data_IF_948625527761
#
_entry.id   IF_948625527761
#
_cell.length_a   1.000
_cell.length_b   1.000
_cell.length_c   1.000
_cell.angle_alpha   90.00
_cell.angle_beta   90.00
_cell.angle_gamma   90.00
#
_symmetry.space_group_name_H-M   'P 1'
#
loop_
_entity.id
_entity.type
_entity.pdbx_description
1 polymer ?
#
# COMPACT_ATOMS: atom_id res chain seq x y z
N UNK A 1 -2.25 -7.31 6.08
CA UNK A 1 -1.04 -6.60 5.53
C UNK A 1 -0.67 -5.48 6.62
N UNK A 2 0.74 -5.31 6.45
CA UNK A 2 1.17 -4.24 8.30
C UNK A 2 2.40 -3.93 7.42
N UNK A 3 2.26 -2.14 7.22
CA UNK A 3 3.35 -1.33 7.36
C UNK A 3 4.18 -0.69 8.23
N UNK A 4 5.07 -0.59 8.49
CA UNK A 4 5.54 0.61 9.47
C UNK A 4 6.92 0.91 8.74
N UNK A 5 6.43 2.64 8.69
CA UNK A 5 7.35 3.18 7.61
C UNK A 5 7.06 4.84 8.02
N UNK A 6 7.20 5.71 7.87
CA UNK A 6 7.37 7.34 7.96
C UNK A 6 8.40 8.42 6.88
N UNK A 7 7.67 9.18 6.75
CA UNK A 7 8.35 10.31 5.73
C UNK A 7 9.41 11.20 6.39
N UNK A 8 9.88 11.85 5.20
CA UNK A 8 11.05 12.73 6.12
C UNK A 8 11.11 13.57 6.92
N UNK A 9 10.11 13.73 7.33
CA UNK A 9 10.22 14.37 9.36
C UNK A 9 10.21 15.96 8.94
N UNK A 10 10.00 16.57 7.38
CA UNK A 10 10.21 18.28 7.17
C UNK A 10 9.49 18.72 6.53
N UNK A 11 8.79 19.72 6.45
CA UNK A 11 8.27 20.54 5.64
C UNK A 11 8.50 22.32 5.63
N UNK A 12 8.30 23.25 4.66
CA UNK A 12 7.80 24.13 4.95
C UNK A 12 6.37 24.76 5.58
N UNK A 13 5.20 23.67 5.49
CA UNK A 13 4.09 23.62 5.72
C UNK A 13 3.74 23.46 7.20
N UNK A 14 4.07 23.79 7.72
CA UNK A 14 3.74 23.83 9.44
C UNK A 14 2.40 23.70 9.90
N UNK A 15 1.49 24.19 9.20
CA UNK A 15 0.23 23.79 9.46
C UNK A 15 -1.06 22.51 9.04
N UNK A 16 0.20 21.95 8.40
CA UNK A 16 -0.29 20.14 7.85
C UNK A 16 0.66 19.63 8.69
N UNK A 17 1.95 19.83 9.75
CA UNK A 17 2.79 18.87 10.12
C UNK A 17 1.83 17.94 10.57
N UNK A 18 1.91 16.60 10.84
CA UNK A 18 1.03 15.76 11.54
C UNK A 18 -0.44 15.39 11.22
N UNK A 19 -0.87 16.12 10.18
CA UNK A 19 -2.08 15.71 9.18
C UNK A 19 -1.64 14.73 7.95
N UNK A 20 -3.51 14.31 7.48
CA UNK A 20 -2.41 13.74 6.00
C UNK A 20 -2.81 14.53 5.10
N UNK A 21 -2.74 15.92 5.23
CA UNK A 21 -3.20 17.11 4.25
C UNK A 21 -1.89 17.18 3.60
N UNK A 22 -1.66 17.42 2.18
CA UNK A 22 -0.26 17.68 1.20
C UNK A 22 0.43 16.54 1.84
N UNK A 23 0.44 15.24 2.16
CA UNK A 23 1.16 14.26 1.87
C UNK A 23 1.99 13.58 1.26
N UNK A 24 2.75 13.00 0.60
CA UNK A 24 3.14 12.97 -0.54
C UNK A 24 4.00 11.33 -0.35
N UNK A 25 4.04 10.83 0.41
CA UNK A 25 4.46 9.67 0.95
C UNK A 25 3.45 8.44 1.09
N UNK A 26 2.93 7.08 0.69
CA UNK A 26 2.07 6.54 0.25
C UNK A 26 2.22 5.06 -0.12
N UNK A 27 1.67 4.24 0.12
CA UNK A 27 1.90 2.95 -0.35
C UNK A 27 0.94 2.68 -1.08
N UNK A 28 0.98 1.63 -2.21
CA UNK A 28 -0.23 1.41 -3.49
C UNK A 28 0.43 -0.63 -3.62
N UNK A 29 -1.15 -0.74 -3.55
CA UNK A 29 -1.57 -2.16 -3.70
C UNK A 29 -0.48 -2.71 -5.63
N UNK A 30 0.49 -3.42 -5.39
CA UNK A 30 0.94 -4.12 -6.96
C UNK A 30 0.00 -5.36 -6.64
N UNK A 31 0.09 -5.13 -8.13
CA UNK A 31 -1.20 -6.82 -8.78
C UNK A 31 0.13 -7.34 -10.15
N UNK A 32 0.46 -8.42 -10.36
CA UNK A 32 0.63 -8.97 -11.28
C UNK A 32 0.55 -9.86 -11.27
N UNK A 33 -0.27 -10.47 -12.98
CA UNK A 33 -0.78 -12.03 -13.31
C UNK A 33 0.58 -12.62 -13.73
N UNK A 34 0.27 -14.09 -13.43
CA UNK A 34 1.08 -14.93 -13.81
C UNK A 34 1.24 -15.21 -15.65
N UNK A 35 2.23 -14.74 -16.62
CA UNK A 35 2.10 -14.99 -17.97
C UNK A 35 1.07 -15.69 -18.74
N UNK A 36 0.82 -15.22 -19.43
CA UNK A 36 -0.51 -15.94 -20.60
C UNK A 36 -1.81 -16.00 -19.95
N UNK A 37 -2.20 -15.53 -18.78
CA UNK A 37 -3.47 -15.00 -18.32
C UNK A 37 -4.13 -13.65 -18.42
N UNK A 38 -5.64 -13.66 -19.58
CA UNK A 38 -6.38 -12.61 -19.87
C UNK A 38 -7.36 -12.36 -18.93
N UNK A 39 -7.50 -12.56 -17.86
CA UNK A 39 -9.02 -11.95 -17.21
C UNK A 39 -8.25 -10.48 -16.84
N UNK A 40 -8.49 -9.57 -17.02
CA UNK A 40 -8.24 -8.12 -16.92
C UNK A 40 -8.36 -8.04 -15.64
N UNK A 41 -7.39 -7.91 -14.80
CA UNK A 41 -7.67 -6.86 -13.42
C UNK A 41 -7.30 -5.70 -13.94
N UNK A 42 -8.88 -5.24 -13.83
CA UNK A 42 -8.53 -3.60 -14.11
C UNK A 42 -7.18 -2.80 -13.51
N UNK A 43 -6.52 -1.82 -13.71
CA UNK A 43 -5.31 -1.11 -12.94
C UNK A 43 -5.72 -0.80 -11.71
N UNK A 44 -4.94 -1.41 -10.55
CA UNK A 44 -5.63 -1.56 -9.54
C UNK A 44 -4.94 0.24 -8.89
N UNK A 45 -5.59 1.15 -9.13
CA UNK A 45 -5.51 2.04 -8.07
C UNK A 45 -6.11 2.23 -6.39
N UNK A 46 -5.53 1.03 -5.81
CA UNK A 46 -5.64 0.87 -4.74
C UNK A 46 -4.45 1.45 -3.77
N UNK A 47 -4.77 2.34 -3.06
CA UNK A 47 -4.05 3.22 -2.32
C UNK A 47 -4.15 2.34 -0.41
N UNK A 48 -3.00 1.73 0.09
CA UNK A 48 -3.49 0.89 0.95
C UNK A 48 -3.25 2.15 2.48
N UNK A 49 -2.24 3.05 1.92
CA UNK A 49 -2.05 3.56 3.38
C UNK A 49 -1.00 5.07 2.63
N UNK A 50 -0.99 6.22 3.60
CA UNK A 50 -0.45 7.56 3.87
C UNK A 50 0.18 7.51 5.14
N UNK A 51 1.32 8.58 5.14
CA UNK A 51 2.11 8.65 5.83
C UNK A 51 1.83 9.89 6.33
N UNK A 52 1.80 10.28 7.62
CA UNK A 52 1.47 11.81 8.08
C UNK A 52 2.74 12.35 7.32
N UNK A 53 1.86 14.04 7.40
CA UNK A 53 3.15 14.97 6.65
C UNK A 53 3.76 15.40 7.79
N UNK A 54 5.08 15.49 7.17
CA UNK A 54 6.48 15.66 7.74
C UNK A 54 6.73 15.05 9.03
N UNK A 55 6.59 14.05 9.29
CA UNK A 55 6.59 13.10 10.26
C UNK A 55 7.81 12.61 10.41
N UNK A 56 8.82 12.17 10.95
CA UNK A 56 9.93 11.65 11.30
C UNK A 56 9.92 9.90 11.99
N UNK A 57 8.61 10.27 12.59
CA UNK A 57 7.88 9.33 13.24
C UNK A 57 7.24 7.89 12.50
N UNK A 58 7.68 6.68 12.84
CA UNK A 58 7.36 5.27 12.33
C UNK A 58 5.88 5.41 12.86
N UNK A 59 5.09 5.41 11.71
CA UNK A 59 3.76 4.56 11.97
C UNK A 59 3.08 3.18 11.74
N UNK A 60 2.48 2.54 12.23
CA UNK A 60 2.33 1.38 11.74
C UNK A 60 0.84 1.46 11.40
N UNK A 61 0.84 0.74 10.10
CA UNK A 61 -0.41 0.84 9.08
C UNK A 61 -1.26 -0.70 9.06
N UNK A 62 -2.25 -1.11 9.37
CA UNK A 62 -2.67 -2.20 9.16
C UNK A 62 -3.77 -1.85 8.13
N UNK A 63 -3.88 -2.92 6.84
CA UNK A 63 -4.85 -3.15 6.04
C UNK A 63 -4.97 -4.63 6.43
N UNK A 64 -6.44 -4.47 6.26
CA UNK A 64 -7.39 -5.91 6.07
C UNK A 64 -8.28 -6.02 5.26
N UNK A 65 -8.39 -7.00 3.91
CA UNK A 65 -9.11 -7.22 3.13
C UNK A 65 -10.04 -8.62 3.81
N UNK A 66 -11.60 -8.70 3.26
CA UNK A 66 -11.98 -10.06 3.95
C UNK A 66 -12.67 -10.79 2.78
N UNK A 67 -12.98 -12.05 2.71
CA UNK A 67 -13.79 -12.10 1.16
C UNK A 67 -15.17 -11.42 0.81
N UNK A 68 -15.58 -10.99 2.62
CA UNK A 68 -16.84 -10.74 1.96
C UNK A 68 -16.85 -9.02 1.38
N UNK A 69 -15.72 -8.65 1.50
CA UNK A 69 -15.73 -6.72 0.75
C UNK A 69 -15.52 -7.39 -1.11
N UNK A 70 -15.86 -8.03 -1.44
CA UNK A 70 -15.82 -8.32 -2.60
C UNK A 70 -15.13 -7.54 -3.61
N UNK A 71 -13.51 -7.70 -3.87
CA UNK A 71 -13.15 -7.07 -4.29
C UNK A 71 -12.62 -8.01 -5.50
N UNK A 72 -12.67 -7.68 -7.08
CA UNK A 72 -12.44 -8.32 -7.74
C UNK A 72 -11.05 -9.04 -8.18
N UNK A 73 -10.25 -8.17 -7.62
CA UNK A 73 -8.63 -9.08 -7.72
C UNK A 73 -8.31 -9.48 -6.52
N UNK A 74 -9.27 -9.44 -5.90
CA UNK A 74 -9.11 -10.63 -4.60
C UNK A 74 -9.51 -11.92 -5.01
N UNK A 75 -10.81 -11.74 -5.65
CA UNK A 75 -11.50 -12.59 -6.07
C UNK A 75 -10.99 -13.61 -7.32
N UNK A 76 -10.37 -12.71 -7.92
CA UNK A 76 -9.87 -13.74 -9.28
C UNK A 76 -7.66 -13.72 -8.69
N UNK A 77 -7.56 -13.77 -7.77
CA UNK A 77 -6.11 -14.49 -7.14
C UNK A 77 -6.10 -15.84 -7.26
N UNK A 78 -4.65 -16.49 -8.01
CA UNK A 78 -4.12 -17.83 -8.22
C UNK A 78 -3.33 -18.21 -8.05
N UNK A 79 -2.55 -19.14 -7.99
CA UNK A 79 -1.28 -19.61 -7.25
C UNK A 79 -0.06 -18.87 -9.21
N UNK A 80 0.78 -18.19 -8.25
CA UNK A 80 1.83 -17.61 -9.54
C UNK A 80 1.21 -16.46 -9.34
N UNK A 81 0.23 -15.72 -9.50
CA UNK A 81 0.37 -14.22 -9.34
C UNK A 81 0.96 -13.83 -8.49
N UNK A 82 1.73 -12.27 -8.19
CA UNK A 82 2.26 -11.33 -7.17
C UNK A 82 1.39 -10.30 -6.92
N UNK A 83 0.89 -10.27 -5.47
CA UNK A 83 1.04 -9.24 -4.23
C UNK A 83 1.93 -8.24 -4.16
N UNK A 84 2.31 -7.51 -4.08
CA UNK A 84 3.42 -6.12 -4.00
C UNK A 84 2.79 -5.11 -3.03
N UNK A 85 3.67 -4.46 -1.93
CA UNK A 85 3.12 -3.16 -1.18
C UNK A 85 4.41 -2.43 -1.82
N UNK A 86 3.96 -0.97 -2.70
CA UNK A 86 4.69 -0.11 -3.59
C UNK A 86 5.15 0.93 -2.83
N UNK A 87 6.11 0.94 -1.93
CA UNK A 87 6.04 2.34 -1.71
C UNK A 87 6.30 3.86 -2.96
N UNK A 88 5.71 4.83 -2.55
CA UNK A 88 5.44 5.70 -3.38
C UNK A 88 6.03 7.07 -2.40
N UNK A 89 6.86 8.40 -3.37
CA UNK A 89 7.14 9.47 -3.02
C UNK A 89 6.71 10.19 -4.41
N UNK A 90 5.99 11.11 -3.87
CA UNK A 90 5.34 12.20 -5.45
C UNK A 90 6.60 13.05 -5.76
N UNK A 91 7.81 13.63 -5.01
CA UNK A 91 8.30 15.08 -5.15
C UNK A 91 9.70 15.05 -4.15
N UNK A 92 10.63 15.15 -5.05
CA UNK A 92 12.42 15.02 -4.92
C UNK A 92 12.50 15.30 -3.46
N UNK A 93 11.99 16.04 -2.61
CA UNK A 93 12.03 16.25 -1.31
C UNK A 93 11.48 15.18 -0.56
N UNK A 94 10.61 14.59 -0.99
CA UNK A 94 9.85 13.67 -0.13
C UNK A 94 10.54 12.22 -0.05
N UNK A 95 10.14 11.28 0.60
CA UNK A 95 11.48 10.36 1.16
C UNK A 95 10.11 9.37 1.95
N UNK A 96 9.84 8.17 1.34
CA UNK A 96 9.14 7.18 2.29
C UNK A 96 10.14 6.41 2.95
N UNK A 97 10.15 6.11 4.04
CA UNK A 97 10.82 5.35 4.88
C UNK A 97 10.48 3.98 5.38
N UNK A 98 10.64 3.10 5.02
CA UNK A 98 10.00 1.72 5.33
C UNK A 98 10.56 0.98 5.77
N UNK A 99 11.00 0.67 7.32
CA UNK A 99 10.99 -0.27 8.18
C UNK A 99 10.59 -1.80 8.10
N UNK A 100 9.55 -1.64 7.28
CA UNK A 100 8.56 -3.09 7.66
C UNK A 100 7.61 -3.07 6.87
N UNK A 101 7.48 -4.13 5.96
CA UNK A 101 6.43 -4.00 5.30
C UNK A 101 6.15 -5.79 4.71
N UNK A 102 5.31 -6.54 5.36
CA UNK A 102 4.45 -7.84 5.16
C UNK A 102 3.22 -7.77 4.61
N UNK A 103 3.02 -8.61 4.06
CA UNK A 103 1.47 -9.20 3.51
C UNK A 103 1.53 -11.03 4.03
N UNK A 104 0.03 -11.22 4.25
CA UNK A 104 0.07 -12.52 4.60
C UNK A 104 -1.68 -12.55 3.84
N UNK A 105 -1.91 -13.91 3.25
CA UNK A 105 -2.72 -14.26 2.70
C UNK A 105 -2.92 -15.67 3.02
N UNK A 106 -4.27 -15.58 3.62
CA UNK A 106 -4.81 -16.78 4.27
C UNK A 106 -6.01 -17.18 3.20
N UNK A 107 -6.01 -18.76 2.36
CA UNK A 107 -7.05 -19.08 1.44
C UNK A 107 -7.47 -20.33 2.49
N UNK A 108 -8.58 -20.38 1.88
CA UNK A 108 -9.15 -21.82 2.33
C UNK A 108 -9.34 -22.86 1.32
N UNK A 109 -8.56 -23.91 1.58
CA UNK A 109 -8.37 -24.85 0.16
C UNK A 109 -9.63 -25.37 -0.10
N UNK A 110 -10.55 -25.60 1.15
CA UNK A 110 -11.61 -26.94 0.82
C UNK A 110 -13.49 -25.83 0.49
N UNK A 111 -13.58 -25.47 -0.42
CA UNK A 111 -14.70 -25.57 -0.98
C UNK A 111 -15.43 -26.64 -2.10
#
# INVERSE_FOLDING_TARGET
>A
MEIRSHDQGWSSYSEDHGTYRNSWTWFDLGFERTPGREDVCEDLDVRLATNLHASGIAQNHQVVYRAEDDLPWMRSLQAGDRVSIIPRALFPGWQNFVERASIEIYTDPLS
#
